data_IF_167913831889
#
_entry.id   IF_167913831889
#
_cell.length_a   1.000
_cell.length_b   1.000
_cell.length_c   1.000
_cell.angle_alpha   90.00
_cell.angle_beta   90.00
_cell.angle_gamma   90.00
#
_symmetry.space_group_name_H-M   'P 1'
#
loop_
_entity.id
_entity.type
_entity.pdbx_description
1 polymer ?
#
# COMPACT_ATOMS: atom_id res chain seq x y z
N UNK A 1 -3.68 -12.60 -19.01
CA UNK A 1 -4.04 -11.21 -18.67
C UNK A 1 -5.04 -11.05 -19.21
N UNK A 2 -6.33 -10.58 -18.92
CA UNK A 2 -7.67 -10.16 -19.56
C UNK A 2 -7.29 -9.04 -20.86
N UNK A 3 -8.30 -8.38 -21.75
CA UNK A 3 -8.08 -7.61 -22.99
C UNK A 3 -7.96 -6.18 -22.30
N UNK A 4 -7.64 -5.62 -22.56
CA UNK A 4 -7.44 -4.11 -21.95
C UNK A 4 -9.20 -3.37 -21.98
N UNK A 5 -9.71 -3.77 -22.34
CA UNK A 5 -11.15 -3.42 -22.62
C UNK A 5 -12.24 -4.12 -21.22
N UNK A 6 -12.19 -5.69 -20.92
CA UNK A 6 -12.23 -6.28 -19.93
C UNK A 6 -11.84 -6.38 -18.79
N UNK A 7 -10.51 -5.37 -18.75
CA UNK A 7 -9.91 -4.92 -17.14
C UNK A 7 -11.18 -3.76 -17.00
N UNK A 8 -10.51 -2.71 -18.01
CA UNK A 8 -11.84 -1.32 -17.89
C UNK A 8 -13.53 -1.45 -17.41
N UNK A 9 -13.79 -2.92 -18.01
CA UNK A 9 -15.63 -3.12 -17.49
C UNK A 9 -15.15 -3.72 -16.49
N UNK A 10 -14.43 -4.13 -15.72
CA UNK A 10 -14.37 -5.02 -14.67
C UNK A 10 -13.94 -4.14 -13.36
N UNK A 11 -13.36 -2.68 -14.07
CA UNK A 11 -13.23 -1.42 -12.65
C UNK A 11 -14.54 -0.59 -12.56
N UNK A 12 -14.95 -0.90 -13.94
CA UNK A 12 -16.45 0.54 -14.08
C UNK A 12 -17.19 -1.00 -13.03
N UNK A 13 -17.50 -1.96 -13.22
CA UNK A 13 -18.49 -2.81 -12.42
C UNK A 13 -18.59 -2.61 -10.98
N UNK A 14 -17.34 -2.71 -10.77
CA UNK A 14 -16.74 -2.73 -9.07
C UNK A 14 -16.51 -1.43 -8.84
N UNK A 15 -16.41 -0.66 -9.42
CA UNK A 15 -16.17 0.66 -8.60
C UNK A 15 -17.78 1.28 -8.20
N UNK A 16 -18.82 1.06 -9.65
CA UNK A 16 -20.53 1.20 -9.14
C UNK A 16 -20.85 -0.12 -8.39
N UNK A 17 -20.26 -1.19 -8.15
CA UNK A 17 -20.97 -2.25 -6.98
C UNK A 17 -20.73 -1.60 -5.75
N UNK A 18 -18.83 -0.65 -5.70
CA UNK A 18 -18.86 -0.20 -4.29
C UNK A 18 -20.12 0.36 -3.43
N UNK A 19 -20.57 1.57 -4.47
CA UNK A 19 -21.18 2.84 -3.81
C UNK A 19 -21.76 2.11 -3.00
N UNK A 20 -22.59 0.83 -3.36
CA UNK A 20 -23.88 0.41 -2.75
C UNK A 20 -23.67 0.20 -1.50
N UNK A 21 -21.87 0.04 -1.25
CA UNK A 21 -21.39 -0.46 0.33
C UNK A 21 -20.52 0.74 0.75
N UNK A 22 -20.31 2.13 0.17
CA UNK A 22 -19.94 2.96 0.99
C UNK A 22 -18.75 3.89 -0.18
N UNK A 23 -18.51 3.15 -0.79
CA UNK A 23 -17.48 3.91 -2.17
C UNK A 23 -16.04 2.76 -1.74
N UNK A 24 -15.19 3.34 -2.89
CA UNK A 24 -13.91 2.44 -2.92
C UNK A 24 -12.37 3.98 -2.29
N UNK A 25 -11.53 3.41 -2.22
CA UNK A 25 -10.53 3.92 -2.61
C UNK A 25 -9.60 4.07 -3.49
N UNK A 26 -9.58 5.45 -3.71
CA UNK A 26 -8.90 5.94 -5.16
C UNK A 26 -7.62 4.95 -5.54
N UNK A 27 -7.38 3.78 -5.12
CA UNK A 27 -6.40 3.09 -5.11
C UNK A 27 -6.43 1.65 -6.40
N UNK A 28 -5.68 1.33 -7.56
CA UNK A 28 -5.42 -0.10 -8.07
C UNK A 28 -5.03 -0.97 -6.86
N UNK A 29 -5.28 -1.46 -6.75
CA UNK A 29 -5.30 -2.26 -5.19
C UNK A 29 -4.89 -4.05 -5.95
N UNK A 30 -3.63 -4.63 -6.15
CA UNK A 30 -3.25 -5.88 -6.74
C UNK A 30 -2.29 -6.15 -5.70
N UNK A 31 -2.65 -6.61 -4.69
CA UNK A 31 -1.96 -7.03 -3.48
C UNK A 31 -1.46 -8.73 -4.20
N UNK A 32 -1.99 -9.31 -4.90
CA UNK A 32 -1.34 -10.64 -4.96
C UNK A 32 -1.32 -11.30 -6.12
N UNK A 33 -1.50 -9.94 -7.53
CA UNK A 33 -1.87 -10.36 -8.94
C UNK A 33 -0.13 -11.07 -9.44
N UNK A 34 -0.47 -12.23 -10.52
CA UNK A 34 0.88 -12.83 -10.87
C UNK A 34 1.19 -12.05 -12.48
N UNK A 35 1.53 -10.89 -12.65
CA UNK A 35 1.60 -10.18 -13.69
C UNK A 35 0.83 -8.79 -14.05
N UNK A 36 0.99 -7.93 -14.78
CA UNK A 36 0.69 -6.34 -14.81
C UNK A 36 0.89 -6.05 -15.72
N UNK A 37 0.25 -5.55 -16.66
CA UNK A 37 0.45 -4.36 -17.75
C UNK A 37 1.25 -3.38 -17.26
N UNK A 38 1.82 -3.11 -18.56
CA UNK A 38 2.77 -1.86 -17.98
C UNK A 38 1.66 -0.47 -18.61
N UNK A 39 0.07 -0.93 -18.78
CA UNK A 39 -0.49 -0.02 -19.41
C UNK A 39 -1.63 0.40 -17.75
N UNK A 40 -0.92 -0.25 -16.60
CA UNK A 40 -1.43 -0.36 -15.58
C UNK A 40 -2.24 0.88 -15.08
N UNK A 41 -0.89 1.91 -14.99
CA UNK A 41 -1.08 3.45 -14.74
C UNK A 41 -2.16 4.54 -15.78
N UNK A 42 -2.06 4.43 -16.64
CA UNK A 42 -2.82 4.73 -17.74
C UNK A 42 -4.31 4.51 -17.57
N UNK A 43 -4.69 2.99 -17.54
CA UNK A 43 -5.88 2.39 -16.98
C UNK A 43 -6.61 3.15 -15.77
N UNK A 44 -5.59 2.79 -14.46
CA UNK A 44 -6.11 3.78 -12.99
C UNK A 44 -5.98 5.18 -13.43
N UNK A 45 -5.37 5.57 -14.01
CA UNK A 45 -5.54 7.30 -14.06
C UNK A 45 -7.20 7.19 -15.38
N UNK A 46 -7.28 7.28 -15.90
CA UNK A 46 -8.78 7.21 -17.00
C UNK A 46 -9.88 6.64 -16.04
N UNK A 47 -9.59 5.84 -15.01
CA UNK A 47 -10.80 5.39 -13.61
C UNK A 47 -10.78 6.40 -12.65
N UNK A 48 -10.03 7.41 -13.06
CA UNK A 48 -10.11 8.18 -11.71
C UNK A 48 -9.54 7.89 -10.87
N UNK A 49 -8.24 6.39 -10.50
CA UNK A 49 -7.68 6.32 -9.44
C UNK A 49 -6.35 6.97 -9.39
N UNK A 50 -6.09 7.09 -7.87
CA UNK A 50 -4.87 8.44 -7.85
C UNK A 50 -3.48 7.56 -7.51
N UNK A 51 -3.70 5.98 -7.04
CA UNK A 51 -2.61 5.55 -6.42
C UNK A 51 -2.59 3.99 -6.72
N UNK A 52 -1.27 3.70 -7.03
CA UNK A 52 -1.50 2.11 -7.77
C UNK A 52 -1.02 1.44 -6.21
N UNK A 53 -0.95 0.65 -6.24
CA UNK A 53 -0.85 -0.80 -5.21
C UNK A 53 -0.75 -1.94 -5.60
N UNK A 54 0.63 -2.66 -5.07
CA UNK A 54 0.65 -4.11 -5.50
C UNK A 54 1.78 -5.11 -4.89
N UNK A 55 2.01 -5.62 -4.67
CA UNK A 55 3.44 -6.77 -4.33
C UNK A 55 3.62 -7.59 -5.35
N UNK A 56 3.52 -8.12 -6.18
CA UNK A 56 4.46 -8.78 -7.08
C UNK A 56 4.75 -8.08 -8.47
N UNK A 57 6.08 -9.12 -9.21
CA UNK A 57 6.03 -7.93 -10.27
C UNK A 57 7.07 -7.50 -10.39
N UNK A 58 7.74 -6.76 -9.42
CA UNK A 58 8.57 -5.65 -9.88
C UNK A 58 10.46 -7.08 -9.84
N UNK A 59 11.22 -7.28 -10.36
CA UNK A 59 12.51 -7.47 -10.02
C UNK A 59 13.48 -6.09 -9.21
N UNK A 60 14.27 -6.36 -8.12
CA UNK A 60 14.86 -5.65 -6.99
C UNK A 60 15.94 -4.50 -7.57
N UNK A 61 16.62 -5.30 -8.84
CA UNK A 61 17.32 -4.43 -9.48
C UNK A 61 16.43 -3.68 -10.56
N UNK A 62 15.05 -3.39 -10.56
CA UNK A 62 14.66 -2.11 -11.22
C UNK A 62 14.27 -0.85 -10.09
N UNK A 63 13.92 -1.56 -9.14
CA UNK A 63 13.37 -0.01 -8.66
C UNK A 63 13.84 -0.88 -6.87
N UNK A 64 14.96 -0.06 -5.62
CA UNK A 64 14.91 -0.76 -5.00
C UNK A 64 14.24 0.18 -3.52
N UNK A 65 13.28 0.91 -3.86
CA UNK A 65 12.55 1.06 -3.16
C UNK A 65 11.14 1.34 -3.34
N UNK A 66 10.06 1.07 -2.11
CA UNK A 66 8.82 1.15 -2.09
C UNK A 66 8.08 1.95 -2.72
N UNK A 67 8.41 2.84 -2.86
CA UNK A 67 7.92 3.96 -3.60
C UNK A 67 8.57 5.00 -4.92
N UNK A 68 7.25 4.69 -5.90
CA UNK A 68 8.02 5.37 -7.06
C UNK A 68 6.96 6.00 -8.03
N UNK A 69 7.57 6.30 -9.14
CA UNK A 69 6.48 6.80 -10.29
C UNK A 69 6.56 5.50 -10.79
N UNK A 70 5.32 4.84 -11.33
CA UNK A 70 4.99 3.90 -12.50
C UNK A 70 4.66 4.69 -14.07
N UNK A 71 5.69 4.47 -14.91
CA UNK A 71 4.79 5.04 -16.16
C UNK A 71 4.48 3.88 -17.01
N UNK A 72 3.80 4.64 -17.76
CA UNK A 72 2.53 3.88 -19.09
C UNK A 72 3.65 4.20 -20.08
N UNK A 73 3.41 3.23 -21.26
CA UNK A 73 3.85 3.72 -22.51
C UNK A 73 3.24 5.41 -23.20
N UNK A 74 2.30 5.81 -23.13
CA UNK A 74 1.55 6.73 -22.83
C UNK A 74 2.11 8.03 -22.49
N UNK A 75 2.80 7.69 -21.07
CA UNK A 75 3.70 8.65 -20.48
C UNK A 75 3.11 9.36 -18.93
N UNK A 76 1.62 8.96 -19.20
CA UNK A 76 0.83 8.29 -17.89
C UNK A 76 2.04 7.69 -16.33
N UNK A 77 1.86 8.94 -15.70
CA UNK A 77 2.42 8.87 -14.45
C UNK A 77 1.90 8.21 -13.25
N UNK A 78 1.81 7.14 -12.49
CA UNK A 78 1.05 7.28 -10.96
C UNK A 78 2.19 6.82 -9.82
N UNK A 79 2.01 7.81 -8.89
CA UNK A 79 2.42 7.52 -7.37
C UNK A 79 1.96 5.69 -7.34
N UNK A 80 3.31 5.31 -6.86
CA UNK A 80 2.87 3.24 -6.58
C UNK A 80 3.81 3.09 -5.79
N UNK A 81 3.45 2.40 -4.90
CA UNK A 81 3.93 1.45 -3.24
C UNK A 81 3.74 0.18 -3.52
N UNK A 82 5.17 -0.45 -3.77
CA UNK A 82 5.13 -1.95 -3.53
C UNK A 82 5.25 -2.19 -2.28
N UNK A 83 4.17 -3.06 -1.62
CA UNK A 83 4.17 -3.48 -0.56
C UNK A 83 5.22 -4.54 -0.16
N UNK A 84 5.57 -4.84 0.77
CA UNK A 84 6.28 -6.20 1.31
C UNK A 84 5.52 -7.03 1.59
N UNK A 85 4.76 -6.99 2.65
CA UNK A 85 3.77 -8.31 2.97
C UNK A 85 2.67 -7.21 3.21
N UNK A 86 1.16 -8.07 2.30
CA UNK A 86 0.18 -7.66 3.18
C UNK A 86 -0.78 -7.90 4.32
N UNK A 87 -0.03 -8.82 5.28
CA UNK A 87 -0.11 -8.96 6.37
C UNK A 87 0.41 -8.91 7.47
N UNK A 88 1.49 -7.99 7.67
CA UNK A 88 2.57 -7.60 8.52
C UNK A 88 1.64 -7.94 10.24
N UNK A 89 0.64 -7.20 10.10
CA UNK A 89 0.13 -7.11 11.57
C UNK A 89 -0.50 -7.80 11.38
N UNK A 90 -1.61 -9.27 10.36
CA UNK A 90 -2.13 -10.19 10.97
C UNK A 90 -1.65 -10.80 12.06
N UNK A 91 -0.43 -11.32 12.59
CA UNK A 91 0.43 -12.31 13.95
C UNK A 91 0.94 -10.66 14.73
N UNK A 92 1.11 -10.23 14.71
CA UNK A 92 1.86 -9.30 16.58
C UNK A 92 1.66 -9.95 17.37
N UNK A 93 2.94 -10.05 17.73
CA UNK A 93 2.48 -10.15 19.29
C UNK A 93 1.55 -9.60 20.54
N UNK A 94 1.48 -10.11 21.74
CA UNK A 94 0.18 -9.86 22.11
C UNK A 94 0.89 -9.09 23.64
N UNK A 95 2.21 -9.22 23.71
CA UNK A 95 2.89 -9.33 25.05
C UNK A 95 3.48 -7.60 24.85
N UNK A 96 3.76 -6.64 25.84
CA UNK A 96 3.65 -5.28 25.66
C UNK A 96 4.87 -4.76 25.38
N UNK A 97 6.28 -5.41 25.84
CA UNK A 97 7.32 -5.29 25.37
C UNK A 97 8.19 -6.31 24.05
N UNK A 98 7.06 -7.37 23.76
CA UNK A 98 6.94 -8.18 22.04
C UNK A 98 6.75 -7.44 21.23
N UNK A 99 5.64 -6.62 21.50
CA UNK A 99 4.99 -5.47 20.65
C UNK A 99 5.66 -4.32 20.11
N UNK A 100 6.14 -3.90 21.39
CA UNK A 100 7.32 -2.93 20.89
C UNK A 100 8.52 -3.24 20.32
N UNK A 101 9.11 -4.35 20.96
CA UNK A 101 9.93 -4.78 19.71
C UNK A 101 9.47 -5.28 18.42
N UNK A 102 8.58 -5.83 18.25
CA UNK A 102 8.18 -6.29 17.16
C UNK A 102 8.06 -4.66 15.59
N UNK A 103 7.57 -3.52 16.16
CA UNK A 103 6.93 -2.41 15.63
C UNK A 103 8.34 -1.56 15.42
N UNK A 104 9.98 -1.86 16.11
CA UNK A 104 11.00 -1.64 16.15
C UNK A 104 11.66 -2.42 14.86
N UNK A 105 11.68 -3.82 14.87
CA UNK A 105 12.04 -4.52 14.01
C UNK A 105 11.05 -4.45 12.73
N UNK A 106 9.79 -4.02 12.55
CA UNK A 106 9.17 -3.59 11.38
C UNK A 106 9.77 -2.12 11.30
N UNK A 107 10.19 -1.66 11.61
CA UNK A 107 10.83 0.39 11.51
C UNK A 107 12.14 -0.20 11.10
N UNK A 108 12.70 -0.97 11.18
CA UNK A 108 14.35 -1.04 10.82
C UNK A 108 13.80 -1.99 9.25
N UNK A 109 13.18 -2.95 9.10
CA UNK A 109 13.27 -3.76 8.11
C UNK A 109 12.46 -3.08 7.00
N UNK A 110 11.95 -2.50 6.96
CA UNK A 110 11.01 -1.79 6.23
C UNK A 110 11.12 -0.28 6.12
N UNK A 111 11.83 0.17 6.88
CA UNK A 111 12.49 2.22 6.64
C UNK A 111 13.63 1.68 5.68
N UNK A 112 14.52 1.05 5.22
CA UNK A 112 15.48 1.07 4.47
C UNK A 112 15.00 1.06 3.23
N UNK A 113 14.31 0.56 3.04
CA UNK A 113 13.57 0.77 1.47
C UNK A 113 12.48 1.62 1.31
N UNK A 114 12.16 2.42 2.47
CA UNK A 114 11.46 3.38 2.21
C UNK A 114 11.97 5.01 2.11
N UNK A 115 11.58 5.62 0.96
CA UNK A 115 12.18 7.22 1.23
C UNK A 115 10.97 8.13 2.04
N UNK A 116 10.37 6.81 2.64
CA UNK A 116 9.63 8.12 4.31
C UNK A 116 9.98 7.77 5.68
N UNK A 117 9.49 8.45 6.28
CA UNK A 117 9.68 8.31 7.99
C UNK A 117 8.57 7.74 8.13
N UNK A 118 7.59 7.05 7.12
CA UNK A 118 6.03 6.79 7.57
C UNK A 118 6.06 5.28 6.86
N UNK A 119 6.01 3.95 7.60
CA UNK A 119 6.31 2.63 7.15
C UNK A 119 4.68 2.21 7.48
N UNK A 120 4.42 1.15 6.16
CA UNK A 120 2.95 0.84 6.32
C UNK A 120 2.98 -0.34 7.20
N UNK A 121 2.36 -0.62 7.69
CA UNK A 121 2.04 -2.12 8.26
C UNK A 121 0.54 -2.37 8.46
N UNK A 122 0.22 -3.52 7.02
CA UNK A 122 -1.08 -4.56 6.70
C UNK A 122 -1.35 -5.14 7.58
N UNK A 123 -2.50 -5.06 7.99
CA UNK A 123 -3.81 -5.47 8.97
C UNK A 123 -4.82 -6.37 8.37
N UNK A 124 -3.94 -7.34 8.14
CA UNK A 124 -4.89 -8.48 7.55
C UNK A 124 -4.30 -9.45 6.71
N UNK A 125 -5.04 -10.53 6.48
CA UNK A 125 -3.97 -11.54 5.91
C UNK A 125 -5.33 -12.74 5.33
N UNK A 126 -5.17 -14.07 4.46
CA UNK A 126 -5.97 -15.02 3.58
C UNK A 126 -6.74 -15.33 4.53
N UNK A 127 -8.00 -15.26 4.78
CA UNK A 127 -8.49 -16.25 5.46
C UNK A 127 -8.55 -16.13 7.63
N UNK A 128 -8.13 -14.96 7.89
CA UNK A 128 -8.04 -14.02 8.75
C UNK A 128 -9.15 -13.38 9.74
N UNK A 129 -9.70 -13.71 10.58
CA UNK A 129 -10.40 -12.44 11.03
C UNK A 129 -10.30 -11.14 11.66
N UNK A 130 -10.87 -10.46 12.06
CA UNK A 130 -10.51 -9.43 12.36
C UNK A 130 -9.65 -9.17 13.49
N UNK A 131 -8.96 -8.65 13.97
CA UNK A 131 -8.30 -8.43 15.39
C UNK A 131 -9.14 -8.12 16.12
N UNK A 132 -9.34 -7.96 17.33
CA UNK A 132 -10.18 -7.22 17.88
C UNK A 132 -9.56 -6.40 18.80
N UNK A 133 -8.26 -6.69 19.29
CA UNK A 133 -6.94 -6.11 20.33
C UNK A 133 -6.27 -4.67 19.52
N UNK A 134 -6.31 -4.33 17.89
CA UNK A 134 -5.47 -4.16 17.34
C UNK A 134 -5.53 -2.46 18.06
N UNK A 135 -6.72 -2.16 18.25
CA UNK A 135 -6.58 -0.50 19.03
C UNK A 135 -5.98 -0.58 20.31
N UNK A 136 -5.67 -1.35 20.80
CA UNK A 136 -4.92 -1.65 22.56
C UNK A 136 -3.42 -1.80 21.66
N UNK A 137 -2.90 -2.83 20.83
CA UNK A 137 -1.73 -2.54 20.25
C UNK A 137 -0.48 -1.15 19.52
N UNK A 138 -2.05 -0.56 19.29
CA UNK A 138 -1.88 0.74 18.65
C UNK A 138 -1.47 1.57 20.09
N UNK A 139 -2.28 1.50 20.97
CA UNK A 139 -1.55 2.14 22.13
C UNK A 139 -0.23 1.92 22.89
N UNK A 140 -0.20 1.03 22.94
CA UNK A 140 1.15 0.10 23.51
C UNK A 140 2.32 0.91 23.05
N UNK A 141 2.25 0.93 21.30
CA UNK A 141 3.05 1.03 20.79
C UNK A 141 3.65 2.59 20.57
N UNK A 142 2.49 3.57 21.14
CA UNK A 142 2.84 4.68 21.16
C UNK A 142 3.36 5.44 22.82
N UNK A 143 3.27 4.52 23.58
CA UNK A 143 3.79 4.56 24.61
C UNK A 143 5.39 5.14 24.65
N UNK A 144 5.96 4.65 24.01
CA UNK A 144 7.75 5.01 24.12
C UNK A 144 7.44 6.67 23.45
N UNK A 145 6.86 7.07 22.62
CA UNK A 145 7.18 8.20 22.17
C UNK A 145 8.45 8.61 20.92
N UNK A 146 9.14 6.94 20.84
CA UNK A 146 9.94 7.54 19.40
C UNK A 146 9.59 7.67 18.39
N UNK A 147 8.47 6.94 18.52
CA UNK A 147 7.77 6.71 16.97
C UNK A 147 5.81 6.87 17.19
N UNK A 148 5.02 7.10 15.85
CA UNK A 148 3.60 7.37 16.14
C UNK A 148 3.15 6.16 15.46
N UNK A 149 2.32 5.23 16.25
CA UNK A 149 1.65 4.57 15.78
C UNK A 149 0.14 4.67 15.10
N UNK A 150 -0.67 4.54 14.18
CA UNK A 150 -1.99 4.84 13.54
C UNK A 150 -2.47 3.99 12.66
N UNK A 151 -4.01 3.73 13.29
CA UNK A 151 -5.11 3.05 12.19
C UNK A 151 -5.51 4.19 11.40
N UNK A 152 -5.78 4.03 9.61
CA UNK A 152 -5.54 4.56 8.65
C UNK A 152 -6.07 3.88 7.57
N UNK A 153 -6.71 4.44 6.95
CA UNK A 153 -7.33 4.36 5.39
C UNK A 153 -5.50 3.93 4.88
N UNK A 154 -5.99 3.26 3.55
CA UNK A 154 -4.70 2.74 2.86
C UNK A 154 -4.04 4.39 2.16
N UNK A 155 -5.51 4.82 1.70
CA UNK A 155 -5.55 5.93 0.77
C UNK A 155 -5.10 7.13 1.05
N UNK A 156 -5.32 7.70 2.76
CA UNK A 156 -4.74 8.54 3.69
C UNK A 156 -3.38 8.13 4.04
N UNK A 157 -2.93 7.08 4.13
CA UNK A 157 -1.77 6.63 4.23
C UNK A 157 -0.67 7.29 3.01
N UNK A 158 -0.98 6.66 1.41
CA UNK A 158 -0.12 6.98 0.36
C UNK A 158 -0.32 8.52 0.32
N UNK A 159 -1.27 9.11 0.73
CA UNK A 159 -1.61 10.73 0.19
C UNK A 159 -0.33 11.42 1.00
N UNK A 160 -0.20 11.03 2.64
CA UNK A 160 0.62 11.56 3.64
C UNK A 160 2.02 11.25 2.86
N UNK A 161 2.31 10.04 2.59
CA UNK A 161 3.31 9.75 2.14
C UNK A 161 3.97 10.48 0.78
N UNK A 162 3.28 10.32 -0.01
CA UNK A 162 3.32 10.96 -1.40
C UNK A 162 3.47 12.78 -1.27
N UNK A 163 3.30 13.20 -0.19
CA UNK A 163 2.99 14.45 0.30
C UNK A 163 4.81 14.66 1.16
N UNK A 164 5.30 13.81 1.71
CA UNK A 164 6.48 13.91 2.13
C UNK A 164 7.19 13.83 1.01
N UNK A 165 7.59 13.70 -0.37
CA UNK A 165 7.75 13.27 -1.43
C UNK A 165 7.76 14.18 -2.53
N UNK A 166 6.70 15.43 -2.31
CA UNK A 166 6.92 16.63 -3.24
C UNK A 166 7.66 16.74 -3.64
N UNK A 167 8.96 16.78 -2.65
CA UNK A 167 10.66 17.49 -3.16
C UNK A 167 11.54 16.73 -3.36
N UNK A 168 11.16 15.60 -3.24
CA UNK A 168 12.19 14.30 -3.33
C UNK A 168 12.13 13.70 -5.37
N UNK A 169 13.03 13.39 -5.90
CA UNK A 169 12.86 13.13 -7.03
C UNK A 169 12.69 11.31 -6.19
N UNK A 170 11.62 10.90 -7.12
CA UNK A 170 11.30 9.81 -7.09
C UNK A 170 11.68 8.78 -8.37
N UNK A 171 12.26 7.26 -8.07
CA UNK A 171 12.77 6.49 -9.02
C UNK A 171 10.99 6.52 -10.27
N UNK A 172 11.61 6.42 -11.40
CA UNK A 172 10.70 6.10 -12.29
C UNK A 172 10.76 4.65 -13.05
N UNK A 173 9.70 3.86 -12.65
CA UNK A 173 9.70 2.17 -13.39
C UNK A 173 8.39 2.56 -14.77
#
# INVERSE_FOLDING_TARGET
VVSGESLLKNLEIGMKLSEKYGGHQSIGYLPDSFGMSSQMPQIYHHMGLKYAFFRRGIAKHLVDNREFMWESPDGTKMFTHNLHHYGNMAYPPNGKEEIKAYYQEMIDKLGDSSLSDTVLLYNGEDQKPIRKNLPELVSIGNESGEYSVEIDTLENALASIQQEYLEKKLPLL
#
